data_IF_717176675213
#
_entry.id   IF_717176675213
#
_cell.length_a   1.000
_cell.length_b   1.000
_cell.length_c   1.000
_cell.angle_alpha   90.00
_cell.angle_beta   90.00
_cell.angle_gamma   90.00
#
_symmetry.space_group_name_H-M   'P 1'
#
loop_
_entity.id
_entity.type
_entity.pdbx_description
1 polymer ?
#
# COMPACT_ATOMS: atom_id res chain seq x y z
N UNK A 1 33.28 38.94 23.85
CA UNK A 1 33.02 38.42 22.52
C UNK A 1 32.94 36.55 22.49
N UNK A 2 33.37 35.78 22.90
CA UNK A 2 33.22 34.43 23.30
C UNK A 2 31.37 34.00 23.86
N UNK A 3 31.28 34.53 24.59
CA UNK A 3 30.02 33.97 25.15
C UNK A 3 28.74 34.13 24.31
N UNK A 4 28.68 35.09 23.99
CA UNK A 4 27.90 35.53 22.51
C UNK A 4 28.13 34.27 21.14
N UNK A 5 29.00 34.16 21.06
CA UNK A 5 29.35 32.89 19.98
C UNK A 5 29.10 32.01 20.33
N UNK A 6 29.31 31.34 21.51
CA UNK A 6 29.01 30.01 22.03
C UNK A 6 27.46 29.94 22.11
N UNK A 7 26.45 30.79 22.48
CA UNK A 7 25.47 30.95 22.33
C UNK A 7 24.76 30.97 21.32
N UNK A 8 25.21 31.46 20.11
CA UNK A 8 24.28 31.18 18.84
C UNK A 8 25.22 29.80 18.12
N UNK A 9 25.98 29.16 18.39
CA UNK A 9 26.46 27.97 18.25
C UNK A 9 25.88 26.95 18.32
N UNK A 10 25.37 27.22 20.34
CA UNK A 10 24.21 26.24 20.82
C UNK A 10 22.66 26.59 20.72
N UNK A 11 22.30 27.76 20.01
CA UNK A 11 21.17 28.00 19.16
C UNK A 11 20.93 27.65 18.09
N UNK A 12 21.80 27.68 17.31
CA UNK A 12 21.52 27.40 15.89
C UNK A 12 21.57 25.68 15.72
N UNK A 13 22.19 24.57 16.95
CA UNK A 13 22.41 23.51 16.56
C UNK A 13 21.27 22.76 17.55
N UNK A 14 20.51 23.66 18.43
CA UNK A 14 19.42 22.98 19.10
C UNK A 14 18.19 23.07 17.98
N UNK A 15 18.51 24.89 17.08
CA UNK A 15 16.88 24.92 15.74
C UNK A 15 17.67 23.24 14.95
N UNK A 16 18.32 23.30 14.23
CA UNK A 16 18.99 21.95 13.46
C UNK A 16 18.41 20.74 14.13
N UNK A 17 18.61 20.66 15.35
CA UNK A 17 18.18 19.25 15.78
C UNK A 17 16.84 19.30 15.86
N UNK A 18 16.01 20.05 16.61
CA UNK A 18 14.38 20.35 16.89
C UNK A 18 14.27 20.08 15.32
N UNK A 19 13.93 20.61 14.32
CA UNK A 19 13.94 20.71 12.68
C UNK A 19 13.55 19.25 12.63
N UNK A 20 15.65 18.45 13.02
CA UNK A 20 15.24 17.34 12.62
C UNK A 20 14.56 15.95 13.30
N UNK A 21 14.46 16.25 14.44
CA UNK A 21 13.17 15.91 15.51
C UNK A 21 12.26 15.82 14.81
N UNK A 22 11.33 16.94 14.43
CA UNK A 22 10.11 17.54 14.17
C UNK A 22 10.16 16.39 12.60
N UNK A 23 11.02 16.71 11.73
CA UNK A 23 10.98 15.97 10.66
C UNK A 23 10.90 14.47 10.57
N UNK A 24 11.44 13.97 11.41
CA UNK A 24 11.95 12.71 12.08
C UNK A 24 10.55 12.02 12.56
N UNK A 25 9.41 12.79 13.20
CA UNK A 25 8.19 11.54 13.84
C UNK A 25 7.25 12.50 12.87
N UNK A 26 7.15 13.63 12.41
CA UNK A 26 6.59 13.95 11.23
C UNK A 26 6.11 13.09 10.04
N UNK A 27 7.46 12.47 9.86
CA UNK A 27 7.98 11.37 8.51
C UNK A 27 7.32 10.16 9.09
N UNK A 28 7.82 9.85 10.36
CA UNK A 28 7.12 8.67 11.29
C UNK A 28 5.93 8.30 11.54
N UNK A 29 4.86 9.26 11.54
CA UNK A 29 3.45 9.33 12.34
C UNK A 29 2.46 9.86 11.21
N UNK A 30 2.86 10.44 10.62
CA UNK A 30 2.40 11.48 9.44
C UNK A 30 1.79 10.70 8.56
N UNK A 31 3.13 10.67 7.78
CA UNK A 31 3.54 10.26 6.50
C UNK A 31 4.44 9.22 6.35
N UNK A 32 4.89 8.10 5.48
CA UNK A 32 6.09 7.60 5.62
C UNK A 32 6.50 7.28 4.09
N UNK A 33 7.41 7.40 3.52
CA UNK A 33 7.93 6.54 2.64
C UNK A 33 8.28 5.16 2.41
N UNK A 34 7.45 4.98 1.10
CA UNK A 34 7.61 3.42 0.48
C UNK A 34 8.26 2.84 -0.54
N UNK A 35 9.40 1.95 -0.98
CA UNK A 35 9.43 1.55 -1.95
C UNK A 35 9.22 0.40 -2.90
N UNK A 36 8.28 1.00 -4.03
CA UNK A 36 7.66 0.03 -4.50
C UNK A 36 8.54 -0.46 -5.21
N UNK A 37 8.37 -2.20 -4.87
CA UNK A 37 9.59 -3.17 -5.35
C UNK A 37 9.26 -3.75 -6.56
N UNK A 38 7.39 -4.01 -6.76
CA UNK A 38 7.03 -4.94 -7.70
C UNK A 38 6.12 -4.25 -8.64
N UNK A 39 6.07 -4.56 -9.73
CA UNK A 39 5.27 -4.11 -10.89
C UNK A 39 3.40 -4.83 -10.85
N UNK A 40 3.12 -5.31 -9.73
CA UNK A 40 1.88 -5.99 -9.53
C UNK A 40 1.00 -4.66 -9.78
N UNK A 41 1.10 -3.23 -9.96
CA UNK A 41 0.53 -2.34 -9.18
C UNK A 41 0.92 -1.27 -10.67
N UNK A 42 1.36 -1.61 -11.89
CA UNK A 42 1.81 -0.95 -12.66
C UNK A 42 0.65 -0.97 -13.38
N UNK A 43 0.55 0.88 -13.75
CA UNK A 43 -0.53 1.98 -14.10
C UNK A 43 -0.89 2.75 -13.12
N UNK A 44 -1.34 1.72 -11.58
CA UNK A 44 -0.96 2.40 -10.54
C UNK A 44 -0.07 2.83 -10.52
N UNK A 45 0.83 2.39 -9.89
CA UNK A 45 2.68 2.83 -9.08
C UNK A 45 3.35 1.95 -9.74
N UNK A 46 4.43 2.80 -10.30
CA UNK A 46 5.53 2.44 -11.31
C UNK A 46 6.52 1.50 -10.20
N UNK A 47 6.95 0.51 -11.04
CA UNK A 47 7.86 -0.54 -10.03
C UNK A 47 8.99 0.29 -9.66
N UNK A 48 9.72 0.34 -9.20
CA UNK A 48 11.12 1.11 -9.05
C UNK A 48 10.78 2.48 -7.89
N UNK A 49 9.68 2.61 -8.08
CA UNK A 49 9.33 4.16 -7.42
C UNK A 49 9.15 3.94 -5.77
N UNK A 50 9.30 5.62 -5.73
CA UNK A 50 8.87 5.73 -4.14
C UNK A 50 7.32 6.40 -4.16
N UNK A 51 6.53 5.83 -3.04
CA UNK A 51 5.57 6.47 -2.64
C UNK A 51 5.31 6.92 -1.31
N UNK A 52 4.27 7.99 -0.89
CA UNK A 52 4.31 8.11 0.60
C UNK A 52 2.63 7.97 1.22
N UNK A 53 3.11 7.19 2.33
CA UNK A 53 1.99 6.34 2.85
C UNK A 53 1.29 7.05 4.17
N UNK A 54 0.20 7.20 4.39
CA UNK A 54 -0.51 8.11 5.70
C UNK A 54 -0.83 6.93 6.45
N UNK A 55 -0.66 6.13 7.78
CA UNK A 55 -1.49 5.43 8.27
C UNK A 55 -2.18 6.14 9.19
N UNK A 56 -2.56 7.42 9.25
CA UNK A 56 -3.71 7.78 9.99
C UNK A 56 -5.01 7.45 9.69
N UNK A 57 -4.59 7.13 7.78
CA UNK A 57 -6.24 7.03 7.51
C UNK A 57 -6.53 5.76 7.14
N UNK A 58 -7.20 5.45 7.91
CA UNK A 58 -7.83 3.83 8.10
C UNK A 58 -9.05 3.40 7.85
N UNK A 59 -9.93 4.28 7.09
CA UNK A 59 -10.71 3.75 6.54
C UNK A 59 -10.66 3.79 5.00
N UNK A 60 -10.48 2.44 4.48
CA UNK A 60 -10.88 2.48 3.24
C UNK A 60 -12.01 2.77 2.11
N UNK A 61 -11.84 3.67 1.52
CA UNK A 61 -13.03 3.68 -0.12
C UNK A 61 -12.37 2.63 -1.14
N UNK A 62 -13.54 3.04 -2.17
CA UNK A 62 -13.45 1.98 -3.12
C UNK A 62 -12.53 2.74 -3.96
N UNK A 63 -11.54 1.81 -4.58
CA UNK A 63 -10.26 2.44 -5.33
C UNK A 63 -9.03 3.09 -4.90
N UNK A 64 -9.18 2.98 -3.78
CA UNK A 64 -7.63 3.82 -2.67
C UNK A 64 -6.86 2.60 -3.18
N UNK A 65 -5.49 3.03 -2.85
CA UNK A 65 -3.82 2.08 -2.61
C UNK A 65 -3.52 1.77 -1.47
N UNK A 66 -3.56 0.70 -0.79
CA UNK A 66 -3.38 0.50 0.50
C UNK A 66 -1.88 -0.51 0.61
N UNK A 67 -1.52 0.18 1.43
CA UNK A 67 0.14 -0.44 1.43
C UNK A 67 -0.41 -1.24 3.40
N UNK A 68 -0.08 -3.03 3.09
CA UNK A 68 -0.72 -4.04 3.61
C UNK A 68 0.16 -4.85 4.04
N UNK A 69 -0.09 -4.90 5.47
CA UNK A 69 0.79 -6.17 6.05
C UNK A 69 1.13 -7.54 5.50
N UNK A 70 2.30 -7.74 5.90
CA UNK A 70 2.80 -9.57 5.22
C UNK A 70 1.56 -10.65 6.30
N UNK A 71 1.09 -11.68 5.18
CA UNK A 71 0.10 -12.15 5.14
C UNK A 71 0.24 -13.18 6.14
N UNK A 72 1.88 -13.61 6.84
CA UNK A 72 2.11 -14.66 7.42
C UNK A 72 2.06 -14.39 9.36
N UNK A 73 1.53 -13.12 9.30
CA UNK A 73 0.80 -12.83 10.58
C UNK A 73 2.03 -11.72 11.99
N UNK A 74 3.40 -12.14 10.95
CA UNK A 74 4.07 -11.25 11.66
C UNK A 74 4.26 -10.05 12.05
N UNK A 75 3.32 -9.55 12.82
CA UNK A 75 3.53 -8.14 13.51
C UNK A 75 5.54 -7.35 13.70
N UNK A 76 5.73 -6.82 13.16
CA UNK A 76 6.75 -6.51 13.24
C UNK A 76 6.68 -5.13 14.41
N UNK A 77 7.50 -5.41 15.48
CA UNK A 77 7.30 -4.71 16.32
C UNK A 77 7.47 -3.15 16.25
N UNK A 78 6.26 -2.33 16.19
CA UNK A 78 6.61 -0.73 16.49
C UNK A 78 7.80 -0.01 16.69
N UNK A 79 8.83 -0.37 17.49
CA UNK A 79 10.11 -0.09 17.87
C UNK A 79 10.94 -0.63 16.67
N UNK A 80 10.97 -1.72 16.02
CA UNK A 80 12.00 -2.01 14.98
C UNK A 80 10.88 -0.81 13.80
N UNK A 81 10.43 -1.34 13.79
CA UNK A 81 10.22 -0.06 12.40
C UNK A 81 9.98 1.41 12.44
N UNK A 82 10.34 1.90 13.69
CA UNK A 82 10.83 2.91 13.83
C UNK A 82 12.34 3.17 14.00
N UNK A 83 13.09 2.15 14.90
CA UNK A 83 14.45 2.08 14.35
C UNK A 83 15.00 1.91 12.68
N UNK A 84 13.80 1.45 12.21
CA UNK A 84 14.33 1.28 10.59
C UNK A 84 13.90 2.39 10.01
N UNK A 85 13.25 3.02 10.28
CA UNK A 85 12.73 4.44 9.27
C UNK A 85 13.71 5.78 9.62
N UNK A 86 14.11 5.12 11.43
CA UNK A 86 15.28 6.17 11.39
C UNK A 86 16.79 6.06 10.91
N UNK A 87 17.31 4.95 10.53
CA UNK A 87 18.65 3.93 9.71
C UNK A 87 17.76 4.66 8.30
N UNK A 88 16.87 4.60 8.15
CA UNK A 88 16.54 4.91 6.50
C UNK A 88 16.72 6.17 5.81
N UNK A 89 16.42 7.01 6.99
CA UNK A 89 16.20 8.53 6.69
C UNK A 89 17.50 9.19 6.68
N UNK A 90 18.32 8.61 7.80
CA UNK A 90 20.13 8.93 7.95
C UNK A 90 21.00 8.19 6.48
N UNK A 91 20.77 7.46 6.30
CA UNK A 91 21.11 6.51 5.21
C UNK A 91 20.53 6.79 3.76
N UNK A 92 19.72 8.23 3.65
CA UNK A 92 19.42 8.15 2.61
C UNK A 92 18.28 7.22 1.78
N UNK A 93 17.64 6.22 2.92
CA UNK A 93 16.66 5.16 2.52
C UNK A 93 17.66 3.68 1.89
N UNK A 94 19.10 4.36 1.48
CA UNK A 94 20.01 2.61 1.13
C UNK A 94 20.37 1.77 2.09
N UNK A 95 20.42 1.73 3.35
CA UNK A 95 20.40 0.80 4.84
C UNK A 95 18.80 0.55 5.02
N UNK A 96 18.27 -0.84 5.49
CA UNK A 96 17.31 -1.09 6.15
C UNK A 96 17.48 -2.57 6.69
N UNK A 97 18.40 -3.05 7.49
CA UNK A 97 18.93 -3.88 8.47
C UNK A 97 17.92 -4.31 8.99
N UNK A 98 17.03 -3.83 9.41
CA UNK A 98 15.57 -4.67 9.84
C UNK A 98 14.57 -5.52 8.58
N UNK A 99 14.82 -5.00 7.55
CA UNK A 99 14.05 -5.38 6.85
C UNK A 99 14.54 -6.68 6.07
N UNK A 100 15.75 -6.95 5.95
CA UNK A 100 16.71 -8.01 5.13
C UNK A 100 16.24 -9.48 5.74
N UNK A 101 15.52 -9.40 7.07
CA UNK A 101 16.16 -10.71 7.82
C UNK A 101 14.60 -11.48 7.61
N UNK A 102 14.08 -11.11 6.44
CA UNK A 102 12.74 -12.19 6.43
C UNK A 102 13.15 -12.31 4.12
N UNK A 103 14.06 -13.19 3.74
CA UNK A 103 14.26 -13.80 2.71
C UNK A 103 13.21 -14.89 2.21
N UNK A 104 12.04 -14.85 3.56
CA UNK A 104 11.31 -16.43 3.40
C UNK A 104 9.95 -16.00 3.35
N UNK A 105 9.59 -15.11 3.91
CA UNK A 105 8.16 -15.06 3.30
C UNK A 105 7.39 -13.35 3.06
N UNK A 106 7.16 -13.53 2.17
CA UNK A 106 6.38 -12.13 1.92
C UNK A 106 6.49 -11.00 2.30
N UNK A 107 6.58 -9.45 1.32
CA UNK A 107 7.02 -8.28 1.58
C UNK A 107 5.68 -7.36 2.04
N UNK A 108 5.67 -6.51 2.44
CA UNK A 108 4.39 -5.81 2.77
C UNK A 108 4.18 -4.86 1.35
N UNK A 109 3.24 -4.85 0.78
CA UNK A 109 2.66 -4.89 -0.67
C UNK A 109 1.47 -3.75 -0.86
N UNK A 110 1.44 -3.36 -2.03
CA UNK A 110 0.16 -2.37 -1.94
C UNK A 110 -0.84 -3.40 -3.25
N UNK A 111 -2.58 -2.71 -2.57
CA UNK A 111 -3.39 -3.33 -3.23
C UNK A 111 -4.42 -2.29 -3.36
N UNK A 112 -5.18 -2.42 -4.31
CA UNK A 112 -5.85 -1.58 -4.40
C UNK A 112 -7.92 -2.30 -3.65
N UNK A 113 -8.46 -1.61 -2.97
CA UNK A 113 -9.30 -1.70 -2.03
C UNK A 113 -10.46 -1.70 -3.71
N UNK A 114 -11.11 -2.79 -3.31
CA UNK A 114 -12.15 -2.74 -4.18
C UNK A 114 -13.68 -3.27 -4.14
N UNK A 115 -13.56 -4.05 -2.99
CA UNK A 115 -14.91 -3.62 -2.19
C UNK A 115 -14.72 -3.67 -0.85
N UNK A 116 -16.08 -3.67 0.20
CA UNK A 116 -15.81 -3.03 1.53
C UNK A 116 -16.84 -4.06 2.44
N UNK A 117 -17.08 -3.76 3.63
CA UNK A 117 -17.85 -4.62 4.06
C UNK A 117 -19.30 -5.03 4.14
N UNK A 118 -19.84 -5.90 3.50
CA UNK A 118 -21.54 -5.98 3.21
C UNK A 118 -21.27 -5.61 1.95
N UNK A 119 -20.71 -5.76 1.20
CA UNK A 119 -20.77 -6.11 -0.39
C UNK A 119 -20.66 -7.36 -0.69
N UNK A 120 -21.99 -8.13 -1.72
CA UNK A 120 -21.97 -9.47 -2.12
C UNK A 120 -20.85 -8.69 -2.98
N UNK A 121 -20.05 -9.80 -3.69
CA UNK A 121 -18.62 -9.66 -4.76
C UNK A 121 -18.89 -11.65 -5.73
N UNK A 122 -18.83 -10.79 -6.95
CA UNK A 122 -17.67 -12.18 -7.41
C UNK A 122 -17.25 -11.47 -8.56
N UNK A 123 -16.48 -12.23 -9.28
CA UNK A 123 -15.85 -11.92 -10.48
C UNK A 123 -15.86 -12.84 -11.95
N UNK A 124 -15.93 -12.32 -12.95
CA UNK A 124 -16.09 -12.84 -14.41
C UNK A 124 -14.99 -11.97 -14.81
N UNK A 125 -14.26 -12.65 -15.96
CA UNK A 125 -13.41 -12.33 -16.62
C UNK A 125 -12.48 -11.15 -16.48
N UNK A 126 -11.41 -11.73 -14.86
CA UNK A 126 -11.03 -10.46 -14.19
C UNK A 126 -11.17 -9.46 -13.67
N UNK A 127 -12.75 -9.10 -13.50
CA UNK A 127 -13.55 -7.93 -13.84
C UNK A 127 -14.23 -8.36 -12.67
N UNK A 128 -14.06 -7.57 -11.49
CA UNK A 128 -14.88 -7.72 -10.18
C UNK A 128 -16.02 -6.65 -10.30
N UNK A 129 -17.66 -7.48 -9.73
CA UNK A 129 -19.03 -7.11 -9.81
C UNK A 129 -19.12 -6.96 -8.73
N UNK A 130 -19.48 -6.21 -8.26
CA UNK A 130 -20.08 -5.84 -6.78
C UNK A 130 -21.39 -5.65 -6.56
N UNK A 131 -21.95 -5.99 -5.91
CA UNK A 131 -23.47 -5.49 -5.06
C UNK A 131 -23.26 -4.49 -4.03
N UNK A 132 -23.10 -3.39 -3.71
CA UNK A 132 -23.12 -2.61 -1.96
C UNK A 132 -24.27 -3.22 -1.09
N UNK A 133 -23.82 -2.95 0.29
CA UNK A 133 -25.32 -3.51 0.72
C UNK A 133 -26.30 -2.95 1.21
N UNK A 134 -26.39 -1.71 0.37
CA UNK A 134 -27.63 -0.46 -0.29
C UNK A 134 -28.42 -0.76 -1.23
N UNK A 135 -27.69 -1.75 -2.06
CA UNK A 135 -28.07 -1.64 -3.41
C UNK A 135 -28.47 -3.31 -4.10
N UNK A 136 -29.30 -3.09 -4.86
CA UNK A 136 -30.21 -4.32 -5.46
C UNK A 136 -29.47 -4.85 -6.63
N UNK A 137 -28.12 -4.20 -7.31
CA UNK A 137 -27.79 -4.84 -8.81
C UNK A 137 -26.06 -4.76 -8.87
N UNK A 138 -25.72 -5.59 -9.01
CA UNK A 138 -24.40 -5.76 -9.47
C UNK A 138 -23.82 -4.36 -10.35
N UNK A 139 -22.70 -4.05 -10.14
CA UNK A 139 -21.96 -2.71 -11.02
C UNK A 139 -21.03 -3.63 -10.84
N UNK A 140 -19.83 -3.30 -11.90
CA UNK A 140 -18.27 -3.72 -12.29
C UNK A 140 -17.49 -2.56 -11.36
N UNK A 141 -16.49 -3.34 -10.72
CA UNK A 141 -15.74 -2.22 -10.13
C UNK A 141 -15.36 -0.75 -10.75
N UNK A 142 -15.02 -0.56 -11.96
CA UNK A 142 -14.63 0.73 -12.61
C UNK A 142 -16.34 1.58 -12.27
N UNK A 143 -17.54 0.90 -12.44
CA UNK A 143 -18.55 1.88 -12.11
C UNK A 143 -18.62 2.25 -10.83
N UNK A 144 -18.13 1.49 -9.40
CA UNK A 144 -18.00 1.84 -8.22
C UNK A 144 -16.66 3.10 -8.19
N UNK A 145 -15.88 2.74 -8.75
CA UNK A 145 -14.75 3.03 -8.10
C UNK A 145 -14.90 5.02 -8.27
N UNK A 146 -14.64 5.66 -6.91
CA UNK A 146 -14.70 7.30 -7.99
C UNK A 146 -13.61 7.97 -8.43
N UNK A 147 -12.84 7.02 -8.54
CA UNK A 147 -11.12 7.51 -9.61
C UNK A 147 -10.98 6.42 -10.63
N UNK A 148 -10.69 7.19 -11.74
CA UNK A 148 -10.87 6.11 -12.70
C UNK A 148 -9.35 5.43 -12.72
N UNK A 149 -8.82 4.36 -12.87
CA UNK A 149 -7.93 3.29 -12.77
C UNK A 149 -8.27 2.46 -13.93
N UNK A 150 -7.07 1.82 -14.54
CA UNK A 150 -6.80 0.54 -15.31
C UNK A 150 -6.44 -0.47 -14.64
N UNK A 151 -6.67 -1.88 -15.23
CA UNK A 151 -6.37 -3.11 -14.91
C UNK A 151 -6.02 -3.58 -16.23
N UNK A 152 -4.65 -4.05 -16.02
CA UNK A 152 -3.84 -5.39 -16.64
C UNK A 152 -4.31 -6.78 -16.91
N UNK A 153 -5.05 -7.13 -17.68
CA UNK A 153 -5.59 -8.02 -18.51
C UNK A 153 -4.74 -8.88 -19.53
N UNK A 154 -3.84 -8.83 -19.89
CA UNK A 154 -2.79 -9.90 -20.64
C UNK A 154 -3.47 -10.84 -21.57
N UNK A 155 -3.65 -10.90 -22.19
CA UNK A 155 -4.78 -12.08 -23.05
C UNK A 155 -3.65 -13.53 -22.64
N UNK A 156 -4.75 -14.11 -21.84
CA UNK A 156 -3.97 -15.46 -21.19
C UNK A 156 -3.57 -16.43 -22.63
N UNK A 157 -2.27 -17.05 -22.66
CA UNK A 157 -1.86 -17.49 -23.72
C UNK A 157 -2.35 -19.24 -23.64
N UNK A 158 -2.72 -19.52 -24.72
CA UNK A 158 -3.50 -21.09 -24.90
C UNK A 158 -3.07 -21.88 -24.74
N UNK A 159 -1.77 -22.35 -23.80
CA UNK A 159 -1.15 -23.22 -23.49
C UNK A 159 -1.18 -22.86 -22.02
N UNK A 160 -2.22 -22.38 -20.92
CA UNK A 160 -1.91 -21.70 -19.90
C UNK A 160 -2.59 -22.93 -19.24
N UNK A 161 -1.26 -24.06 -18.13
CA UNK A 161 -1.43 -24.75 -17.31
C UNK A 161 -2.48 -25.01 -15.94
N UNK A 162 -3.33 -23.61 -16.06
CA UNK A 162 -3.78 -23.35 -14.58
C UNK A 162 -2.72 -22.92 -13.13
N UNK A 163 -1.68 -22.42 -14.08
CA UNK A 163 -0.77 -22.14 -12.74
C UNK A 163 -1.03 -20.49 -12.63
N UNK A 164 -1.32 -20.37 -12.04
CA UNK A 164 -2.33 -18.40 -11.57
C UNK A 164 -3.36 -18.20 -11.27
N UNK A 165 -3.66 -16.98 -11.28
CA UNK A 165 -4.96 -16.84 -10.40
C UNK A 165 -6.24 -16.67 -11.23
N UNK A 166 -7.38 -17.93 -11.00
CA UNK A 166 -8.48 -17.53 -12.09
C UNK A 166 -9.49 -15.86 -11.91
N UNK A 167 -9.65 -15.91 -13.70
CA UNK A 167 -9.98 -14.69 -13.73
C UNK A 167 -11.46 -14.79 -13.41
N UNK A 168 -11.97 -16.02 -12.65
CA UNK A 168 -13.27 -16.00 -12.51
C UNK A 168 -13.59 -16.56 -10.85
N UNK A 169 -14.16 -16.04 -9.86
CA UNK A 169 -14.82 -15.99 -8.62
C UNK A 169 -16.02 -16.04 -8.43
N UNK A 170 -16.54 -17.56 -7.28
CA UNK A 170 -17.69 -17.50 -7.50
C UNK A 170 -18.51 -16.31 -6.09
N UNK A 171 -20.13 -16.17 -6.18
CA UNK A 171 -19.93 -15.35 -5.50
C UNK A 171 -20.37 -15.49 -3.91
N UNK A 172 -19.97 -14.12 -3.20
CA UNK A 172 -19.49 -14.45 -1.75
C UNK A 172 -19.96 -12.98 -1.28
N UNK A 173 -20.35 -13.18 0.04
CA UNK A 173 -20.56 -11.57 0.80
C UNK A 173 -19.54 -11.60 1.77
N UNK A 174 -19.09 -10.28 1.80
CA UNK A 174 -17.83 -9.60 3.22
C UNK A 174 -18.31 -9.69 4.15
N UNK A 175 -18.41 -10.30 5.41
CA UNK A 175 -18.60 -9.93 6.85
C UNK A 175 -17.85 -8.54 6.76
N UNK A 176 -18.44 -7.63 8.35
CA UNK A 176 -18.50 -6.61 8.97
C UNK A 176 -16.83 -6.84 9.05
N UNK A 177 -15.85 -5.46 8.52
CA UNK A 177 -14.45 -5.72 8.45
C UNK A 177 -13.79 -6.16 7.62
N UNK A 178 -14.13 -6.96 6.83
CA UNK A 178 -13.58 -7.63 5.88
C UNK A 178 -13.53 -6.98 4.54
N UNK A 179 -12.47 -6.52 3.58
CA UNK A 179 -12.13 -6.14 2.72
C UNK A 179 -11.90 -7.16 1.90
N UNK A 180 -12.06 -6.65 0.31
CA UNK A 180 -11.69 -7.65 -1.06
C UNK A 180 -10.42 -6.66 -2.12
N UNK A 181 -9.12 -7.31 -1.93
CA UNK A 181 -8.47 -5.93 -2.42
C UNK A 181 -7.54 -6.75 -3.60
N UNK A 182 -7.16 -5.93 -4.60
CA UNK A 182 -6.83 -6.93 -6.10
C UNK A 182 -5.51 -5.84 -6.19
N UNK A 183 -5.13 -6.22 -6.85
CA UNK A 183 -3.82 -5.69 -7.85
C UNK A 183 -4.21 -5.18 -9.11
N UNK A 184 -3.61 -4.72 -9.48
CA UNK A 184 -3.82 -3.86 -11.08
C UNK A 184 -3.17 -4.33 -12.27
N UNK A 185 -2.39 -5.19 -11.93
CA UNK A 185 -2.21 -6.41 -12.65
C UNK A 185 -2.42 -7.61 -12.36
N UNK A 186 -3.69 -8.23 -13.12
CA UNK A 186 -5.16 -9.71 -12.65
C UNK A 186 -4.28 -10.64 -13.00
N UNK A 187 -2.89 -10.50 -13.73
CA UNK A 187 -2.43 -12.36 -14.17
C UNK A 187 -1.37 -12.66 -13.36
N UNK A 188 -0.83 -11.93 -12.95
CA UNK A 188 0.94 -12.39 -11.98
C UNK A 188 0.73 -11.65 -10.96
N UNK A 189 -0.59 -11.37 -10.06
CA UNK A 189 -0.56 -10.80 -8.72
C UNK A 189 -1.58 -11.63 -7.75
N UNK A 190 -0.29 -11.85 -6.44
CA UNK A 190 -1.12 -12.20 -5.60
C UNK A 190 -2.37 -11.23 -4.73
N UNK A 191 -3.31 -12.07 -4.67
CA UNK A 191 -4.27 -11.00 -3.90
C UNK A 191 -5.22 -11.65 -3.40
N UNK A 192 -6.47 -11.10 -2.73
CA UNK A 192 -7.77 -11.74 -2.08
C UNK A 192 -8.31 -12.62 -2.96
N UNK A 193 -7.81 -12.84 -4.26
CA UNK A 193 -8.45 -13.73 -5.32
C UNK A 193 -7.57 -15.63 -4.41
N UNK A 194 -6.43 -15.01 -4.11
CA UNK A 194 -5.73 -16.50 -3.33
C UNK A 194 -6.12 -16.40 -2.06
N UNK A 195 -6.33 -15.13 -1.45
CA UNK A 195 -6.01 -15.41 0.13
C UNK A 195 -7.02 -14.97 0.93
N UNK A 196 -8.67 -14.71 0.16
CA UNK A 196 -9.67 -14.43 0.58
C UNK A 196 -9.55 -12.79 0.79
N UNK A 197 -11.06 -12.63 1.54
CA UNK A 197 -11.06 -11.28 2.08
C UNK A 197 -9.79 -11.17 3.72
N UNK A 198 -9.74 -9.66 3.44
CA UNK A 198 -8.67 -9.64 4.09
C UNK A 198 -9.57 -8.22 5.24
N UNK A 199 -8.66 -8.37 6.85
CA UNK A 199 -9.35 -7.44 7.80
C UNK A 199 -8.67 -6.01 7.56
N UNK A 200 -9.43 -5.36 7.79
CA UNK A 200 -9.06 -3.79 8.19
C UNK A 200 -7.77 -3.72 9.13
N UNK A 201 -7.28 -4.66 10.41
CA UNK A 201 -5.93 -4.41 10.94
C UNK A 201 -4.80 -5.00 9.83
N UNK A 202 -5.18 -5.28 8.71
CA UNK A 202 -4.05 -5.00 7.85
C UNK A 202 -3.60 -4.20 7.15
N UNK A 203 -4.42 -3.40 6.97
CA UNK A 203 -4.27 -2.14 6.44
C UNK A 203 -2.95 -1.30 7.32
N UNK A 204 -1.74 -0.71 7.17
CA UNK A 204 -0.44 -0.35 7.53
C UNK A 204 -0.94 1.47 7.44
N UNK A 205 -1.49 1.45 5.87
CA UNK A 205 -1.59 3.10 5.65
C UNK A 205 -2.13 2.64 3.83
N UNK A 206 -2.81 4.44 4.06
CA UNK A 206 -2.96 5.04 2.76
C UNK A 206 -2.28 5.45 1.97
N UNK A 207 -1.78 5.24 0.60
CA UNK A 207 -0.70 5.96 -0.29
C UNK A 207 -1.18 6.80 -0.63
N UNK A 208 -0.65 7.74 -0.81
CA UNK A 208 -1.15 9.30 -1.02
C UNK A 208 -0.57 9.63 -2.69
N UNK A 209 0.52 9.59 -2.64
CA UNK A 209 1.28 10.10 -3.55
C UNK A 209 2.77 9.52 -4.00
N UNK A 210 2.87 9.13 -5.23
CA UNK A 210 3.86 8.52 -6.00
C UNK A 210 4.90 9.80 -5.93
N UNK A 211 6.07 10.17 -5.99
CA UNK A 211 6.78 11.18 -5.73
C UNK A 211 8.14 10.79 -6.97
N UNK A 212 8.69 9.72 -6.62
CA UNK A 212 9.47 9.36 -7.63
C UNK A 212 9.49 8.28 -8.52
N UNK A 213 9.34 7.59 -9.31
CA UNK A 213 10.44 8.92 -10.71
C UNK A 213 9.24 10.43 -10.96
N UNK A 214 10.54 11.37 -10.27
CA UNK A 214 10.26 13.01 -10.64
C UNK A 214 9.06 12.88 -12.10
N UNK A 215 9.43 11.64 -13.31
CA UNK A 215 8.85 11.92 -14.23
C UNK A 215 7.26 11.71 -14.44
N UNK A 216 6.63 10.47 -13.54
CA UNK A 216 5.80 10.58 -13.01
C UNK A 216 4.87 10.69 -11.79
N UNK A 217 4.67 11.65 -11.31
CA UNK A 217 4.40 11.97 -9.99
C UNK A 217 2.48 11.63 -9.97
N UNK A 218 2.39 10.87 -9.71
CA UNK A 218 0.87 11.00 -9.18
C UNK A 218 0.29 10.96 -7.60
N UNK A 219 -0.93 11.11 -7.84
CA UNK A 219 -1.95 11.46 -6.60
C UNK A 219 -2.74 10.16 -6.37
N UNK A 220 -3.04 9.71 -5.28
CA UNK A 220 -3.69 8.55 -5.40
C UNK A 220 -5.19 9.21 -3.92
#
# INVERSE_FOLDING_TARGET
>A
MQRRRKRRITTTLALIFGTFLFVTLFLSFILFPIHVKSDTMEDGLSAGGIAFVCPLLKKPERGDLYYLSRMDGHRESYLMMCADSFIRFFTFQQISPFSESSKSSGQPFVRRVIALPGDSIYMKDFVLYIKPAADKHYLSEFELSSKPYNVQIFSIPAEWDNVGVSGDLEEQTLKEGEYFVLADNRVESLDSRHWGAIKSERFLGRVLLQYFPFTSIKAY
#
